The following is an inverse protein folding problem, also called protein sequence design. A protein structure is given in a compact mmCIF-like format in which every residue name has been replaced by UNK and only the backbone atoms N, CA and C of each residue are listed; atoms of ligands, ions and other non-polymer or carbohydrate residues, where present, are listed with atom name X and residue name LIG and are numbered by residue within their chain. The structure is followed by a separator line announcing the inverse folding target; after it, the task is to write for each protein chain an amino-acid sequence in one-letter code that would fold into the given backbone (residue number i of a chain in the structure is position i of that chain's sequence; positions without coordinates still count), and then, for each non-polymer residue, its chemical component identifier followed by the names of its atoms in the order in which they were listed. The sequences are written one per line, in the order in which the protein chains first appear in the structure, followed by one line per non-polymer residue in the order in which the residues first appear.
data_IF_071009919616
#
_entry.id   IF_071009919616
#
_cell.length_a   1.000
_cell.length_b   1.000
_cell.length_c   1.000
_cell.angle_alpha   90.00
_cell.angle_beta   90.00
_cell.angle_gamma   90.00
#
_symmetry.space_group_name_H-M   'P 1'
#
loop_
_entity.id
_entity.type
_entity.pdbx_description
1 polymer ?
#
# COMPACT_ATOMS: atom_id res chain seq x y z
N UNK A 1 -16.02 -27.44 -3.35
CA UNK A 1 -15.95 -27.05 -2.95
C UNK A 1 -15.74 -25.85 -2.58
N UNK A 2 -15.81 -25.43 -3.19
CA UNK A 2 -15.10 -25.29 -2.71
C UNK A 2 -14.90 -23.86 -1.65
N UNK A 3 -15.22 -23.65 -1.66
CA UNK A 3 -14.40 -22.62 -1.42
C UNK A 3 -14.44 -22.25 -0.21
N UNK A 4 -13.87 -22.19 -0.82
CA UNK A 4 -13.22 -21.94 0.85
C UNK A 4 -12.52 -20.29 1.01
N UNK A 5 -12.57 -19.69 -0.55
CA UNK A 5 -12.44 -18.31 -0.46
C UNK A 5 -13.19 -17.65 1.26
N UNK A 6 -14.02 -17.81 0.36
CA UNK A 6 -15.17 -16.95 1.69
C UNK A 6 -14.31 -17.40 3.23
N UNK A 7 -13.60 -18.22 3.59
CA UNK A 7 -13.04 -18.51 4.67
C UNK A 7 -11.79 -18.08 4.96
N UNK A 8 -11.11 -17.43 3.85
CA UNK A 8 -10.04 -17.38 3.90
C UNK A 8 -9.89 -15.95 4.66
N UNK A 9 -8.07 -15.85 5.86
CA UNK A 9 -7.51 -15.03 6.76
C UNK A 9 -7.03 -13.96 5.61
N UNK A 10 -7.38 -12.31 6.46
CA UNK A 10 -6.21 -11.88 5.75
C UNK A 10 -5.56 -10.81 6.83
N UNK A 11 -3.98 -10.25 6.27
CA UNK A 11 -3.14 -9.80 7.52
C UNK A 11 -3.65 -8.60 7.07
N UNK A 12 -2.97 -7.35 7.63
CA UNK A 12 -3.54 -6.12 7.02
C UNK A 12 -2.02 -4.91 7.74
N UNK A 13 -1.76 -4.39 6.73
CA UNK A 13 -0.31 -4.09 6.84
C UNK A 13 -0.36 -2.45 6.49
N UNK A 14 -0.02 -1.31 6.88
CA UNK A 14 0.27 -0.31 6.01
C UNK A 14 1.57 0.23 6.28
N UNK A 15 1.56 1.05 4.73
CA UNK A 15 2.99 1.74 4.30
C UNK A 15 2.64 2.98 3.92
N UNK A 16 3.19 3.85 3.67
CA UNK A 16 3.39 4.91 2.99
C UNK A 16 4.42 5.36 1.87
N UNK A 17 4.00 4.94 0.87
CA UNK A 17 5.08 5.52 -0.47
C UNK A 17 5.16 6.73 -0.39
N UNK A 18 6.48 7.40 -1.15
CA UNK A 18 6.87 8.89 -1.51
C UNK A 18 7.19 8.91 -3.05
N UNK A 19 6.81 9.49 -3.64
CA UNK A 19 7.51 10.54 -4.74
C UNK A 19 7.36 11.45 -5.30
N UNK A 20 8.34 12.49 -5.57
CA UNK A 20 7.93 13.66 -6.40
C UNK A 20 7.25 13.63 -7.62
N UNK A 21 6.61 13.04 -8.07
CA UNK A 21 5.70 13.06 -9.60
C UNK A 21 4.47 12.75 -9.27
N UNK A 22 3.90 11.84 -8.46
CA UNK A 22 2.67 11.63 -8.49
C UNK A 22 2.53 10.77 -7.44
N UNK A 23 1.01 10.96 -6.76
CA UNK A 23 0.28 10.06 -5.87
C UNK A 23 0.53 8.98 -5.95
N UNK A 24 0.01 8.30 -7.86
CA UNK A 24 -0.29 7.28 -7.95
C UNK A 24 1.43 6.53 -7.82
N UNK A 25 2.35 7.12 -8.33
CA UNK A 25 3.45 6.66 -7.97
C UNK A 25 4.19 6.12 -6.70
N UNK A 26 3.56 7.37 -5.50
CA UNK A 26 4.20 7.01 -3.90
C UNK A 26 3.15 5.67 -4.09
N UNK A 27 2.13 5.71 -4.32
CA UNK A 27 1.32 4.52 -3.77
C UNK A 27 2.01 2.99 -4.77
N UNK A 28 2.41 3.19 -6.06
CA UNK A 28 2.95 1.78 -7.03
C UNK A 28 4.36 1.71 -5.87
N UNK A 29 5.23 2.82 -5.90
CA UNK A 29 6.39 2.63 -4.82
C UNK A 29 6.16 1.61 -3.48
N UNK A 30 5.22 1.78 -2.99
CA UNK A 30 4.94 1.18 -1.16
C UNK A 30 4.50 -0.03 -1.82
N UNK A 31 3.48 -0.29 -2.73
CA UNK A 31 3.01 -1.91 -2.97
C UNK A 31 4.62 -2.34 -3.47
N UNK A 32 4.95 -2.18 -4.44
CA UNK A 32 6.07 -2.85 -5.23
C UNK A 32 7.33 -3.18 -4.15
N UNK A 33 7.58 -2.18 -3.41
CA UNK A 33 8.57 -2.48 -2.36
C UNK A 33 8.28 -3.24 -1.04
N UNK A 34 6.90 -3.29 -0.80
CA UNK A 34 6.10 -4.32 0.34
C UNK A 34 6.55 -5.36 -0.28
N UNK A 35 5.65 -5.89 -1.55
CA UNK A 35 5.76 -6.83 -2.34
C UNK A 35 7.08 -7.72 -2.22
N UNK A 36 8.53 -6.76 -1.76
CA UNK A 36 9.64 -7.28 -1.57
C UNK A 36 9.79 -8.71 -0.31
N UNK A 37 9.23 -7.94 0.84
CA UNK A 37 9.35 -8.82 1.82
C UNK A 37 7.76 -9.59 2.38
N UNK A 38 6.73 -9.03 1.53
CA UNK A 38 5.66 -9.51 1.91
C UNK A 38 5.21 -10.55 1.11
N UNK A 39 4.41 -11.99 1.82
CA UNK A 39 4.01 -12.89 0.80
C UNK A 39 2.87 -12.75 0.34
N UNK A 40 2.81 -13.35 -0.79
CA UNK A 40 0.37 -13.63 -1.34
C UNK A 40 0.00 -12.56 -1.18
N UNK A 41 0.67 -11.12 -1.04
CA UNK A 41 -0.05 -9.54 -1.28
C UNK A 41 -0.82 -10.05 -2.34
N UNK A 42 -2.30 -9.29 -2.18
CA UNK A 42 -3.90 -9.49 -3.02
C UNK A 42 -4.20 -8.02 -3.03
N UNK A 43 -4.16 -7.37 -1.82
CA UNK A 43 -5.23 -6.22 -2.17
C UNK A 43 -4.19 -4.51 -1.72
N UNK A 44 -4.15 -3.94 -2.37
CA UNK A 44 -3.80 -2.80 -1.95
C UNK A 44 -4.49 -1.51 -2.32
N UNK A 45 -4.94 -1.05 -0.83
CA UNK A 45 -6.21 0.08 -0.81
C UNK A 45 -5.74 1.31 -0.02
N UNK A 46 -5.68 2.40 -1.13
CA UNK A 46 -5.34 3.56 -0.86
C UNK A 46 -6.35 4.50 -0.14
N UNK A 47 -5.86 4.65 1.23
CA UNK A 47 -6.42 5.40 2.34
C UNK A 47 -6.09 6.74 2.47
N UNK A 48 -5.44 7.07 2.12
CA UNK A 48 -5.19 8.85 2.40
C UNK A 48 -3.94 8.82 1.33
N UNK A 49 -3.82 10.58 0.85
CA UNK A 49 -2.98 10.79 -0.11
C UNK A 49 -2.88 12.17 0.69
N UNK A 50 -1.81 12.28 0.68
CA UNK A 50 -1.06 13.64 1.31
C UNK A 50 0.12 14.44 0.55
N UNK A 51 0.63 15.20 1.15
CA UNK A 51 2.11 16.03 0.47
C UNK A 51 2.98 16.45 1.07
N UNK A 52 4.00 16.38 0.77
CA UNK A 52 5.44 17.26 1.83
C UNK A 52 5.47 18.26 1.14
N UNK A 53 5.24 19.25 2.48
CA UNK A 53 5.66 20.95 2.01
C UNK A 53 6.68 21.13 2.42
N UNK A 54 7.43 21.77 2.13
CA UNK A 54 8.64 22.28 2.54
C UNK A 54 8.55 23.98 1.72
N UNK A 55 8.89 25.12 2.83
CA UNK A 55 9.62 26.45 2.24
C UNK A 55 8.16 26.74 1.29
N UNK A 56 6.78 26.28 1.83
CA UNK A 56 5.50 26.86 1.40
C UNK A 56 5.36 25.86 0.07
N UNK A 57 6.07 24.91 -0.70
CA UNK A 57 6.06 23.76 -2.06
C UNK A 57 6.04 22.94 -1.74
N UNK A 58 5.43 22.17 -2.57
CA UNK A 58 4.87 20.91 -2.43
C UNK A 58 5.98 20.36 -2.62
N UNK A 59 7.25 19.67 -2.01
CA UNK A 59 7.93 18.51 -2.22
C UNK A 59 8.23 17.41 -2.57
N UNK A 60 6.91 16.74 -2.26
CA UNK A 60 6.86 15.14 -2.34
C UNK A 60 5.37 15.15 -2.66
N UNK A 61 4.86 14.00 -3.06
CA UNK A 61 3.22 13.23 -2.61
C UNK A 61 3.26 12.22 -2.31
N UNK A 62 2.46 12.10 -1.06
CA UNK A 62 2.59 10.64 -0.42
C UNK A 62 1.93 9.94 -0.69
N UNK A 63 1.55 8.71 -0.59
CA UNK A 63 -0.22 7.81 -0.59
C UNK A 63 -0.09 6.74 0.23
N UNK A 64 -1.16 6.66 1.30
CA UNK A 64 -0.38 5.54 2.68
C UNK A 64 -1.76 5.06 2.14
N UNK A 65 -1.06 3.24 1.99
CA UNK A 65 -1.74 2.26 1.50
C UNK A 65 -1.74 1.00 2.84
N UNK A 66 -3.33 0.55 2.65
CA UNK A 66 -3.46 -0.69 3.47
C UNK A 66 -3.08 -1.92 2.42
N UNK A 67 -2.49 -2.81 3.22
CA UNK A 67 -2.00 -3.93 2.07
C UNK A 67 -2.57 -5.33 2.90
N UNK A 68 -3.62 -5.80 1.94
CA UNK A 68 -3.87 -6.98 2.47
C UNK A 68 -3.09 -8.28 2.08
N UNK A 69 -2.45 -9.09 2.79
CA UNK A 69 -2.38 -10.51 2.05
C UNK A 69 -2.61 -11.54 3.13
N UNK A 70 -2.40 -12.61 2.15
CA UNK A 70 -3.44 -14.14 2.98
C UNK A 70 -2.31 -14.44 3.87
N UNK A 71 -3.34 -14.87 4.88
CA UNK A 71 -2.68 -15.55 6.33
C UNK A 71 -2.37 -16.62 6.19
N UNK A 72 -1.84 -17.38 5.93
CA UNK A 72 -1.15 -18.31 6.37
C UNK A 72 -1.04 -19.41 7.63
N UNK A 73 -2.09 -20.31 7.77
CA UNK A 73 -1.70 -20.62 9.55
C UNK A 73 -0.86 -21.20 9.79
#
# INVERSE_FOLDING_TARGET
MAKKQSDAVYKIVEVVGVSDKSWGEAGRNAVETAAGSLRDLRVAEVTQMDMKVEDGKVAAFRTRVSLSFKYEA
#
